data_IF_209146401646
#
_entry.id   IF_209146401646
#
_cell.length_a   1.000
_cell.length_b   1.000
_cell.length_c   1.000
_cell.angle_alpha   90.00
_cell.angle_beta   90.00
_cell.angle_gamma   90.00
#
_symmetry.space_group_name_H-M   'P 1'
#
loop_
_entity.id
_entity.type
_entity.pdbx_description
1 polymer ?
#
# COMPACT_ATOMS: atom_id res chain seq x y z
N UNK A 1 -24.17 -10.56 -46.52
CA UNK A 1 -23.98 -10.24 -45.31
C UNK A 1 -25.05 -10.03 -44.84
N UNK A 2 -25.86 -10.88 -44.03
CA UNK A 2 -27.16 -10.03 -43.20
C UNK A 2 -26.46 -10.75 -42.03
N UNK A 3 -26.16 -9.46 -40.86
CA UNK A 3 -26.00 -9.64 -39.70
C UNK A 3 -27.97 -9.71 -38.96
N UNK A 4 -27.98 -10.38 -38.21
CA UNK A 4 -29.07 -10.30 -37.07
C UNK A 4 -29.21 -8.71 -36.65
N UNK A 5 -30.27 -7.88 -36.86
CA UNK A 5 -30.83 -6.73 -36.60
C UNK A 5 -30.54 -6.38 -34.75
N UNK A 6 -29.52 -5.87 -34.99
CA UNK A 6 -29.68 -4.99 -33.45
C UNK A 6 -30.08 -3.64 -34.20
N UNK A 7 -30.83 -2.41 -33.86
CA UNK A 7 -31.13 -1.38 -34.42
C UNK A 7 -30.55 -0.44 -34.39
N UNK A 8 -29.66 -0.07 -35.34
CA UNK A 8 -28.62 1.78 -35.22
C UNK A 8 -27.93 2.13 -36.01
N UNK A 9 -27.08 1.30 -36.44
CA UNK A 9 -25.65 1.18 -36.92
C UNK A 9 -25.44 1.62 -38.39
N UNK A 10 -24.37 2.83 -37.98
CA UNK A 10 -23.32 2.73 -39.86
C UNK A 10 -22.72 2.09 -39.71
N UNK A 11 -23.00 1.31 -40.79
CA UNK A 11 -21.68 -0.09 -40.98
C UNK A 11 -20.91 0.10 -42.42
N UNK A 12 -19.99 0.64 -42.57
CA UNK A 12 -19.07 0.51 -43.87
C UNK A 12 -18.85 -1.04 -44.39
N UNK A 13 -18.92 -1.30 -45.31
CA UNK A 13 -18.57 -2.49 -45.51
C UNK A 13 -17.21 -1.82 -46.78
N UNK A 14 -16.10 -2.63 -46.28
CA UNK A 14 -14.81 -2.52 -47.49
C UNK A 14 -14.23 -4.00 -47.91
N UNK A 15 -14.52 -4.53 -48.89
CA UNK A 15 -14.63 -5.27 -49.00
C UNK A 15 -15.17 -6.87 -48.46
N UNK A 16 -14.15 -7.45 -48.10
CA UNK A 16 -14.19 -8.69 -47.46
C UNK A 16 -14.04 -8.64 -45.84
N UNK A 17 -13.81 -7.07 -45.29
CA UNK A 17 -13.97 -6.75 -43.61
C UNK A 17 -14.95 -6.10 -43.82
N UNK A 18 -15.58 -6.20 -42.48
CA UNK A 18 -16.95 -5.49 -41.72
C UNK A 18 -15.76 -4.35 -40.82
N UNK A 19 -16.45 -3.00 -41.18
CA UNK A 19 -16.17 -1.81 -40.46
C UNK A 19 -17.29 -1.39 -39.26
N UNK A 20 -17.37 -1.12 -38.06
CA UNK A 20 -17.90 -0.90 -37.54
C UNK A 20 -17.82 0.47 -37.24
N UNK A 21 -18.49 1.39 -37.50
CA UNK A 21 -18.34 2.75 -37.12
C UNK A 21 -18.78 3.01 -36.11
N UNK A 22 -17.77 4.51 -34.71
CA UNK A 22 -18.26 4.36 -33.54
C UNK A 22 -18.50 3.26 -32.53
N UNK A 23 -17.98 2.18 -32.85
CA UNK A 23 -17.81 1.10 -31.37
C UNK A 23 -17.86 1.27 -30.29
N UNK A 24 -19.05 0.70 -29.59
CA UNK A 24 -18.82 1.08 -28.28
C UNK A 24 -18.51 -0.65 -27.60
N UNK A 25 -18.97 -0.25 -26.09
CA UNK A 25 -19.27 -1.63 -25.64
C UNK A 25 -20.32 -2.57 -25.81
N UNK A 26 -20.92 -2.08 -26.42
CA UNK A 26 -22.36 -3.00 -26.18
C UNK A 26 -22.52 -3.29 -27.53
N UNK A 27 -21.15 -3.52 -28.87
CA UNK A 27 -21.11 -4.47 -29.80
C UNK A 27 -20.16 -5.41 -29.70
N UNK A 28 -19.85 -5.22 -27.99
CA UNK A 28 -19.05 -6.81 -27.90
C UNK A 28 -20.05 -8.10 -28.32
N UNK A 29 -19.65 -8.93 -29.08
CA UNK A 29 -19.70 -10.10 -29.05
C UNK A 29 -19.62 -11.12 -30.51
N UNK A 30 -20.19 -12.34 -30.77
CA UNK A 30 -19.66 -13.17 -31.70
C UNK A 30 -20.05 -12.97 -32.85
N UNK A 31 -19.37 -12.13 -34.06
CA UNK A 31 -19.86 -11.62 -35.07
C UNK A 31 -19.02 -13.08 -36.19
N UNK A 32 -19.93 -13.46 -37.33
CA UNK A 32 -20.14 -14.40 -38.21
C UNK A 32 -20.01 -14.11 -39.71
N UNK A 33 -19.03 -14.75 -40.12
CA UNK A 33 -19.22 -14.92 -41.81
C UNK A 33 -19.64 -15.79 -42.22
N UNK A 34 -20.78 -15.34 -43.31
CA UNK A 34 -21.46 -16.31 -44.09
C UNK A 34 -21.05 -16.45 -45.56
N UNK A 35 -20.67 -17.44 -46.26
CA UNK A 35 -20.77 -17.69 -47.97
C UNK A 35 -22.19 -16.87 -48.22
N UNK A 36 -21.99 -16.41 -49.01
CA UNK A 36 -22.64 -15.75 -50.18
C UNK A 36 -24.02 -16.71 -50.57
N UNK A 37 -23.03 -17.84 -51.28
CA UNK A 37 -24.12 -18.94 -52.32
C UNK A 37 -24.58 -19.98 -51.58
N UNK A 38 -23.82 -20.10 -50.60
CA UNK A 38 -24.58 -21.49 -49.73
C UNK A 38 -25.05 -20.83 -48.51
N UNK A 39 -24.80 -20.08 -47.75
CA UNK A 39 -25.26 -19.71 -46.45
C UNK A 39 -24.36 -19.96 -45.43
N UNK A 40 -23.05 -20.78 -45.94
CA UNK A 40 -22.41 -21.66 -44.17
C UNK A 40 -21.59 -20.85 -43.73
N UNK A 41 -21.22 -20.70 -41.99
CA UNK A 41 -20.30 -20.14 -41.80
C UNK A 41 -18.96 -20.66 -41.98
N UNK A 42 -18.41 -19.77 -43.01
CA UNK A 42 -16.88 -19.39 -42.98
C UNK A 42 -16.26 -19.45 -42.14
N UNK A 43 -16.34 -18.11 -41.37
CA UNK A 43 -15.70 -17.92 -40.17
C UNK A 43 -16.39 -17.29 -38.71
N UNK A 44 -16.19 -17.90 -37.63
CA UNK A 44 -16.72 -16.94 -36.06
C UNK A 44 -15.34 -16.11 -35.57
N UNK A 45 -15.85 -14.90 -35.28
CA UNK A 45 -14.87 -13.81 -34.68
C UNK A 45 -15.53 -13.47 -33.42
N UNK A 46 -14.67 -13.56 -32.26
CA UNK A 46 -15.42 -12.89 -31.21
C UNK A 46 -15.01 -11.28 -30.83
N UNK A 47 -15.73 -10.22 -31.06
CA UNK A 47 -15.36 -9.12 -30.84
C UNK A 47 -15.50 -8.26 -29.30
N UNK A 48 -14.35 -8.03 -28.85
CA UNK A 48 -14.17 -7.77 -27.27
C UNK A 48 -13.90 -6.14 -27.41
N UNK A 49 -14.70 -5.46 -26.93
CA UNK A 49 -14.16 -4.06 -26.33
C UNK A 49 -13.83 -3.08 -25.40
N UNK A 50 -13.17 -2.38 -25.26
CA UNK A 50 -12.98 -1.71 -23.76
C UNK A 50 -11.94 -0.47 -24.48
N UNK A 51 -10.84 -0.32 -23.66
CA UNK A 51 -10.57 0.71 -23.49
C UNK A 51 -8.68 1.07 -23.34
N UNK A 52 -7.93 2.02 -23.91
CA UNK A 52 -6.68 1.43 -23.44
C UNK A 52 -6.57 1.67 -21.80
N UNK A 53 -5.00 1.09 -21.48
CA UNK A 53 -5.02 1.50 -20.26
C UNK A 53 -4.81 3.21 -19.88
N UNK A 54 -5.43 3.09 -18.36
CA UNK A 54 -4.30 4.22 -17.90
C UNK A 54 -3.22 4.35 -17.36
N UNK A 55 -2.92 5.21 -17.03
CA UNK A 55 -1.02 5.13 -16.13
C UNK A 55 -1.52 4.38 -14.42
N UNK A 56 -0.73 3.51 -13.68
CA UNK A 56 -1.28 3.03 -13.31
C UNK A 56 -0.98 3.56 -11.65
N UNK A 57 -1.75 3.65 -10.56
CA UNK A 57 -1.48 4.19 -9.61
C UNK A 57 -0.81 3.65 -8.81
N UNK A 58 0.37 4.15 -8.12
CA UNK A 58 1.82 3.13 -7.49
C UNK A 58 1.49 3.85 -6.13
N UNK A 59 1.63 3.18 -5.49
CA UNK A 59 1.74 3.16 -3.83
C UNK A 59 2.67 2.26 -2.94
N UNK A 60 3.80 2.86 -2.17
CA UNK A 60 5.06 2.30 -1.51
C UNK A 60 5.27 2.20 -0.48
N UNK A 61 5.78 1.78 0.12
CA UNK A 61 5.64 1.80 1.71
C UNK A 61 7.11 0.90 2.37
N UNK A 62 7.51 1.36 3.75
CA UNK A 62 8.36 0.65 4.22
C UNK A 62 8.13 0.14 5.57
N UNK A 63 8.17 -0.90 6.31
CA UNK A 63 7.60 -1.00 7.92
C UNK A 63 9.19 -1.17 8.55
N UNK A 64 9.81 -1.35 7.63
CA UNK A 64 11.46 -1.03 8.60
C UNK A 64 12.66 -0.97 7.28
N UNK A 65 13.77 -0.49 7.42
CA UNK A 65 15.11 -0.62 6.44
C UNK A 65 16.15 -2.02 5.83
N UNK A 66 14.24 -2.60 5.76
CA UNK A 66 14.66 -4.07 4.85
C UNK A 66 14.31 -4.58 3.18
N UNK A 67 13.12 -3.42 3.43
CA UNK A 67 12.51 -3.99 2.27
C UNK A 67 11.38 -2.63 1.82
N UNK A 68 11.10 -2.19 0.80
CA UNK A 68 10.56 -1.26 0.34
C UNK A 68 9.49 -2.47 -0.19
N UNK A 69 7.58 -2.21 -0.25
CA UNK A 69 7.09 -2.74 -0.55
C UNK A 69 5.91 -1.90 -1.28
N UNK A 70 5.50 -1.86 -2.67
CA UNK A 70 4.88 -1.46 -3.77
C UNK A 70 3.70 -2.45 -4.16
N UNK A 71 3.01 -1.54 -4.56
CA UNK A 71 1.56 -2.13 -5.17
C UNK A 71 0.92 -1.10 -6.01
N UNK A 72 0.16 -1.71 -7.07
CA UNK A 72 -0.46 -0.63 -8.10
C UNK A 72 -1.82 -1.30 -8.90
N UNK A 73 -2.68 -0.15 -9.17
CA UNK A 73 -3.62 -0.57 -9.62
C UNK A 73 -4.20 0.37 -10.68
N UNK A 74 -5.40 0.05 -11.51
CA UNK A 74 -5.91 1.06 -12.71
C UNK A 74 -6.95 1.76 -11.68
N UNK A 75 -7.19 2.79 -11.53
CA UNK A 75 -8.73 3.79 -11.05
C UNK A 75 -9.85 3.82 -12.35
N UNK A 76 -9.69 3.41 -13.31
CA UNK A 76 -10.40 3.36 -14.58
C UNK A 76 -10.37 1.97 -14.98
N UNK A 77 -11.59 1.48 -14.85
CA UNK A 77 -11.57 -0.42 -16.00
C UNK A 77 -12.10 -0.34 -17.11
N UNK A 78 -10.42 -1.12 -17.95
CA UNK A 78 -10.55 -1.06 -19.02
C UNK A 78 -10.88 -2.32 -20.09
N UNK A 79 -12.29 -3.05 -19.08
CA UNK A 79 -13.26 -4.18 -19.57
C UNK A 79 -12.12 -5.14 -20.47
N UNK A 80 -10.39 -4.84 -20.58
CA UNK A 80 -10.01 -6.28 -21.27
C UNK A 80 -9.03 -6.75 -20.31
N UNK A 81 -8.51 -7.84 -20.09
CA UNK A 81 -7.66 -8.06 -19.76
C UNK A 81 -6.43 -7.78 -19.70
N UNK A 82 -6.00 -7.02 -18.69
CA UNK A 82 -4.61 -6.29 -18.00
C UNK A 82 -3.75 -6.62 -17.49
N UNK A 83 -2.43 -6.95 -18.06
CA UNK A 83 -1.00 -7.39 -17.08
C UNK A 83 -0.46 -6.07 -16.96
N UNK A 84 0.52 -6.10 -16.18
CA UNK A 84 1.58 -4.97 -15.62
C UNK A 84 2.80 -5.64 -15.70
N UNK A 85 3.94 -5.17 -15.77
CA UNK A 85 5.40 -5.54 -15.91
C UNK A 85 5.86 -4.32 -14.65
N UNK A 86 6.96 -4.44 -14.24
CA UNK A 86 7.03 -4.04 -12.98
C UNK A 86 8.63 -3.95 -13.29
N UNK A 87 9.41 -2.91 -13.37
CA UNK A 87 10.98 -2.96 -12.99
C UNK A 87 11.22 -1.80 -12.47
N UNK A 88 12.72 -2.30 -11.58
CA UNK A 88 13.47 -1.09 -10.66
C UNK A 88 14.76 -0.78 -10.82
N UNK A 89 15.25 0.61 -10.44
CA UNK A 89 16.66 0.74 -10.81
C UNK A 89 17.03 1.67 -9.45
N UNK A 90 18.50 1.29 -9.17
CA UNK A 90 18.46 2.35 -7.80
C UNK A 90 19.37 3.95 -8.58
N UNK A 91 18.77 4.97 -8.55
CA UNK A 91 19.77 6.17 -8.90
C UNK A 91 19.36 6.23 -10.67
N UNK A 92 19.69 7.21 -10.88
CA UNK A 92 19.62 7.09 -12.72
C UNK A 92 20.18 6.34 -13.26
N UNK A 93 21.01 6.38 -13.34
CA UNK A 93 22.68 5.26 -13.74
C UNK A 93 22.12 3.97 -13.58
N UNK A 94 21.82 3.60 -12.49
CA UNK A 94 21.76 2.37 -12.25
C UNK A 94 21.25 0.89 -13.19
N UNK A 95 21.72 -0.19 -12.98
CA UNK A 95 21.16 -1.33 -13.47
C UNK A 95 19.37 -1.42 -12.98
N UNK A 96 18.82 -1.84 -14.58
CA UNK A 96 17.33 -2.33 -14.13
C UNK A 96 16.76 -3.69 -13.85
N UNK A 97 16.26 -3.54 -13.12
CA UNK A 97 15.96 -5.15 -12.61
C UNK A 97 14.31 -5.68 -12.52
N UNK A 98 14.17 -6.40 -12.87
CA UNK A 98 12.72 -6.56 -12.82
C UNK A 98 12.09 -6.97 -10.96
N UNK A 99 10.89 -6.32 -10.37
CA UNK A 99 10.76 -6.29 -9.49
C UNK A 99 9.59 -7.71 -8.80
N UNK A 100 10.16 -8.24 -7.78
CA UNK A 100 10.13 -9.58 -7.79
C UNK A 100 8.55 -9.56 -7.08
N UNK A 101 7.70 -10.24 -7.79
CA UNK A 101 6.27 -10.20 -7.24
C UNK A 101 6.24 -11.86 -7.05
N UNK A 102 5.85 -11.67 -5.23
CA UNK A 102 5.40 -13.13 -4.31
C UNK A 102 4.51 -14.25 -5.21
N UNK A 103 3.69 -13.25 -5.93
CA UNK A 103 2.63 -14.29 -7.11
C UNK A 103 2.92 -13.90 -8.27
N UNK A 104 2.79 -14.92 -9.30
CA UNK A 104 2.55 -14.33 -11.09
C UNK A 104 1.57 -13.52 -10.77
N UNK A 105 1.85 -12.55 -11.52
CA UNK A 105 0.68 -11.38 -11.86
C UNK A 105 0.54 -10.72 -10.78
N UNK A 106 0.66 -10.28 -9.79
CA UNK A 106 0.63 -9.91 -8.44
C UNK A 106 1.12 -8.60 -8.44
N UNK A 107 -0.49 -7.77 -8.11
CA UNK A 107 0.19 -6.14 -8.46
C UNK A 107 0.41 -5.95 -7.19
N UNK A 108 1.99 -6.56 -6.97
CA UNK A 108 2.50 -6.19 -5.52
C UNK A 108 3.84 -6.59 -5.77
N UNK A 109 5.38 -5.57 -5.24
CA UNK A 109 6.49 -6.53 -5.59
C UNK A 109 7.08 -6.03 -4.10
N UNK A 110 8.17 -6.61 -3.96
CA UNK A 110 8.91 -5.61 -2.89
C UNK A 110 10.88 -5.78 -2.87
N UNK A 111 10.98 -4.98 -2.90
CA UNK A 111 12.65 -4.71 -2.97
C UNK A 111 13.19 -4.74 -1.94
N UNK A 112 14.29 -6.19 -2.07
CA UNK A 112 15.29 -5.89 -0.80
C UNK A 112 16.65 -5.40 -0.78
N UNK A 113 17.34 -6.02 -0.12
CA UNK A 113 19.10 -5.60 -0.28
C UNK A 113 19.33 -4.33 -0.69
N UNK A 114 18.51 -3.54 -0.08
CA UNK A 114 18.78 -2.04 0.16
C UNK A 114 19.75 -1.16 0.46
N UNK A 115 20.72 -0.68 -0.47
CA UNK A 115 21.44 0.43 -0.19
C UNK A 115 21.20 1.24 0.40
N UNK A 116 21.28 1.34 1.85
CA UNK A 116 21.24 2.32 2.91
C UNK A 116 22.01 3.69 3.15
N UNK A 117 21.55 4.47 3.71
CA UNK A 117 21.98 5.83 3.80
C UNK A 117 22.59 6.30 2.26
N UNK A 118 21.80 5.94 1.00
CA UNK A 118 21.90 6.54 -0.31
C UNK A 118 21.39 7.84 -0.42
N UNK A 119 21.69 8.51 -1.29
CA UNK A 119 20.83 10.09 -1.38
C UNK A 119 19.99 9.74 -2.27
N UNK A 120 20.22 8.49 -3.53
CA UNK A 120 19.43 8.02 -4.90
C UNK A 120 18.11 7.85 -4.20
N UNK A 121 17.60 8.04 -5.05
CA UNK A 121 15.97 7.08 -5.25
C UNK A 121 16.10 5.81 -5.55
N UNK A 122 14.93 5.09 -5.37
CA UNK A 122 15.14 3.38 -6.28
C UNK A 122 13.75 4.63 -7.00
N UNK A 123 13.24 4.08 -8.13
CA UNK A 123 13.13 4.43 -9.33
C UNK A 123 11.91 3.62 -9.39
N UNK A 124 11.22 3.00 -9.57
CA UNK A 124 9.81 2.03 -9.49
C UNK A 124 9.36 2.41 -11.40
N UNK A 125 9.29 1.28 -12.27
CA UNK A 125 8.60 1.61 -13.17
C UNK A 125 7.55 0.92 -13.60
N UNK A 126 6.05 0.85 -13.89
CA UNK A 126 4.93 -0.01 -13.43
C UNK A 126 4.50 0.16 -14.92
N UNK A 127 4.18 -0.58 -15.56
CA UNK A 127 3.65 -0.73 -17.17
C UNK A 127 2.18 -1.46 -17.21
N UNK A 128 1.18 -0.83 -17.39
CA UNK A 128 -0.03 -1.81 -17.60
C UNK A 128 0.00 -1.94 -19.17
N UNK A 129 -0.56 -3.31 -19.41
CA UNK A 129 -0.71 -3.79 -20.54
C UNK A 129 -1.82 -4.69 -21.38
N UNK A 130 -2.83 -3.94 -22.02
CA UNK A 130 -3.67 -4.39 -22.72
C UNK A 130 -3.74 -4.58 -24.76
N UNK A 131 -4.75 -5.29 -24.92
CA UNK A 131 -4.95 -5.12 -26.54
C UNK A 131 -4.53 -3.83 -27.56
N UNK A 132 -5.06 -2.64 -26.78
CA UNK A 132 -5.44 -1.27 -27.24
C UNK A 132 -4.42 -0.68 -26.99
N UNK A 133 -3.46 -0.71 -26.13
CA UNK A 133 -2.25 -0.26 -25.58
C UNK A 133 -1.44 -0.40 -24.69
N UNK A 134 -0.62 0.51 -24.03
CA UNK A 134 0.51 0.37 -23.00
C UNK A 134 0.56 2.14 -22.19
N UNK A 135 0.79 2.00 -20.79
CA UNK A 135 0.47 3.21 -19.95
C UNK A 135 1.47 2.98 -18.63
N UNK A 136 2.47 3.66 -18.36
CA UNK A 136 3.43 3.48 -17.70
C UNK A 136 3.46 4.47 -16.58
N UNK A 137 3.83 3.92 -15.36
CA UNK A 137 3.86 5.30 -14.09
C UNK A 137 5.65 4.79 -13.99
N UNK A 138 6.05 6.05 -13.86
CA UNK A 138 7.47 6.51 -12.58
C UNK A 138 7.82 6.83 -11.58
N UNK A 139 8.17 6.23 -10.60
CA UNK A 139 7.80 6.49 -9.38
C UNK A 139 9.28 6.28 -8.53
N UNK A 140 9.66 7.73 -8.04
CA UNK A 140 10.53 8.14 -7.26
C UNK A 140 10.53 7.70 -6.08
N UNK A 141 10.98 6.97 -5.46
CA UNK A 141 11.12 6.29 -3.88
C UNK A 141 11.95 6.63 -3.07
N UNK A 142 12.03 7.59 -2.29
CA UNK A 142 13.41 8.39 -1.30
C UNK A 142 12.73 6.83 0.23
N UNK A 143 13.62 6.08 0.89
CA UNK A 143 13.55 5.34 1.82
C UNK A 143 12.90 5.97 2.55
N UNK A 144 14.24 7.22 3.05
CA UNK A 144 13.39 8.12 4.67
C UNK A 144 12.31 8.76 4.57
N UNK A 145 11.78 8.84 3.27
CA UNK A 145 10.76 9.05 3.81
C UNK A 145 9.16 8.85 3.77
N UNK A 146 9.33 7.33 3.28
CA UNK A 146 8.22 6.15 3.05
C UNK A 146 8.43 5.10 4.61
N UNK A 147 9.77 4.93 5.30
CA UNK A 147 9.55 4.22 6.56
C UNK A 147 8.44 4.68 7.63
N UNK A 148 7.70 4.11 7.84
CA UNK A 148 6.88 3.85 8.75
C UNK A 148 6.51 2.86 9.89
N UNK A 149 7.20 2.68 10.48
CA UNK A 149 7.15 1.44 11.54
C UNK A 149 5.65 1.13 11.55
N UNK A 150 5.90 -0.37 12.52
CA UNK A 150 4.66 -1.17 12.89
C UNK A 150 4.36 -0.43 14.32
N UNK A 151 3.05 -0.25 15.15
CA UNK A 151 3.23 0.18 16.50
C UNK A 151 4.15 -0.70 17.12
N UNK A 152 4.25 -0.11 18.68
CA UNK A 152 4.97 -0.93 19.70
C UNK A 152 4.07 -1.63 20.29
N UNK A 153 4.85 -3.19 20.84
CA UNK A 153 4.35 -4.05 21.15
C UNK A 153 4.26 -4.73 22.82
N UNK A 154 3.47 -5.07 23.05
CA UNK A 154 3.42 -5.73 24.73
C UNK A 154 3.60 -4.62 25.38
N UNK A 155 2.89 -3.69 24.89
CA UNK A 155 2.42 -2.50 25.99
C UNK A 155 2.13 -2.71 27.49
N UNK A 156 2.38 -2.17 28.30
CA UNK A 156 2.28 -2.42 29.86
C UNK A 156 1.98 -1.09 30.64
N UNK A 157 0.86 -1.21 31.71
CA UNK A 157 0.97 -0.25 32.80
C UNK A 157 0.76 -0.58 33.95
N UNK A 158 1.81 -0.88 34.72
CA UNK A 158 2.23 -1.57 36.21
C UNK A 158 2.21 0.13 37.20
N UNK A 159 1.77 -0.92 38.18
CA UNK A 159 2.13 0.40 39.60
C UNK A 159 3.56 0.03 40.10
N UNK A 160 3.71 0.97 40.76
CA UNK A 160 5.18 1.20 41.05
C UNK A 160 4.62 1.11 43.21
N UNK A 161 5.40 0.20 43.26
CA UNK A 161 5.16 -0.42 45.17
C UNK A 161 5.67 0.75 46.03
N UNK A 162 4.67 1.32 46.66
CA UNK A 162 4.48 2.43 47.18
C UNK A 162 4.44 3.77 46.70
N UNK A 163 4.00 3.53 45.32
CA UNK A 163 4.57 5.06 44.68
C UNK A 163 2.53 4.95 44.07
N UNK A 164 1.66 5.77 44.70
CA UNK A 164 0.52 5.97 44.19
C UNK A 164 0.11 7.39 43.68
N UNK A 165 1.28 7.98 43.10
CA UNK A 165 0.99 9.06 41.53
C UNK A 165 1.91 8.90 40.73
N UNK A 166 2.31 7.47 40.78
CA UNK A 166 3.45 6.96 39.76
C UNK A 166 3.05 6.08 38.79
N UNK A 167 2.93 5.93 37.35
CA UNK A 167 3.14 4.35 36.84
C UNK A 167 4.07 4.16 35.96
N UNK A 168 4.50 2.95 35.99
CA UNK A 168 5.84 2.44 35.53
C UNK A 168 4.94 1.93 33.38
N UNK A 169 5.23 2.64 32.57
CA UNK A 169 4.61 1.96 31.27
C UNK A 169 6.05 1.56 31.17
N UNK A 170 5.99 0.20 30.16
CA UNK A 170 6.86 -0.73 29.49
C UNK A 170 6.19 -1.17 28.28
N UNK A 171 7.11 -1.17 26.99
CA UNK A 171 6.74 -1.22 25.83
C UNK A 171 8.41 -2.57 25.35
N UNK A 172 7.89 -2.84 23.99
CA UNK A 172 8.71 -3.61 23.26
C UNK A 172 8.60 -2.73 21.52
N UNK A 173 9.51 -2.85 20.91
CA UNK A 173 9.83 -2.38 19.86
C UNK A 173 8.94 -3.22 18.58
N UNK A 174 8.23 -2.79 17.63
CA UNK A 174 7.41 -4.09 16.97
C UNK A 174 8.65 -4.81 16.61
N UNK A 175 8.33 -6.50 16.22
CA UNK A 175 8.93 -7.38 15.96
C UNK A 175 9.00 -7.64 14.28
N UNK A 176 8.37 -6.33 13.44
CA UNK A 176 8.91 -6.22 12.26
C UNK A 176 9.81 -5.22 12.20
N UNK A 177 10.41 -4.74 12.92
CA UNK A 177 12.15 -3.75 13.20
C UNK A 177 12.71 -4.22 13.42
N UNK A 178 13.65 -5.04 12.42
CA UNK A 178 14.33 -6.48 12.62
C UNK A 178 15.72 -5.87 13.41
N UNK A 179 16.21 -4.55 13.13
CA UNK A 179 17.59 -3.97 13.37
C UNK A 179 17.31 -3.12 14.31
N UNK A 180 17.25 -3.02 15.54
CA UNK A 180 16.65 -1.92 16.61
C UNK A 180 17.81 -1.20 17.02
N UNK A 181 19.17 -2.31 17.21
CA UNK A 181 20.40 -1.68 17.87
C UNK A 181 20.94 -0.55 16.38
N UNK A 182 20.82 -1.06 15.47
CA UNK A 182 21.50 -0.18 14.35
C UNK A 182 20.67 1.16 14.10
N UNK A 183 19.05 1.10 13.99
CA UNK A 183 18.13 1.77 13.36
C UNK A 183 16.92 1.92 14.87
N UNK A 184 17.52 2.64 15.79
CA UNK A 184 16.87 2.92 17.11
C UNK A 184 15.70 3.91 16.56
N UNK A 185 14.30 3.37 17.63
CA UNK A 185 13.65 4.03 17.82
C UNK A 185 13.35 4.99 18.84
N UNK A 186 12.47 6.43 18.64
CA UNK A 186 11.81 7.04 19.05
C UNK A 186 10.51 6.50 19.30
N UNK A 187 9.75 7.02 20.84
CA UNK A 187 8.33 6.93 21.09
C UNK A 187 7.94 7.51 21.60
N UNK A 188 6.45 8.07 21.50
CA UNK A 188 5.65 9.15 21.33
C UNK A 188 4.19 8.32 22.14
N UNK A 189 3.88 8.81 23.71
CA UNK A 189 3.22 8.27 24.39
C UNK A 189 2.20 9.36 24.45
N UNK A 190 0.91 8.62 24.19
CA UNK A 190 -0.48 9.26 25.24
C UNK A 190 -1.51 8.58 25.75
N UNK A 191 -1.92 9.42 26.73
CA UNK A 191 -2.40 8.95 27.64
C UNK A 191 -4.27 9.76 27.83
N UNK A 192 -4.96 8.94 28.70
CA UNK A 192 -6.38 9.34 29.12
C UNK A 192 -6.60 8.59 30.54
N UNK A 193 -7.78 9.19 31.26
CA UNK A 193 -8.72 8.88 32.43
C UNK A 193 -9.63 8.07 32.01
N UNK A 194 -9.18 7.04 32.84
CA UNK A 194 -10.84 6.25 32.35
C UNK A 194 -11.99 7.21 32.35
N UNK A 195 -13.11 6.83 31.21
CA UNK A 195 -14.10 8.08 30.85
C UNK A 195 -14.35 9.26 31.13
N UNK A 196 -13.08 9.69 30.43
CA UNK A 196 -12.11 11.54 29.38
C UNK A 196 -12.02 10.88 28.43
N UNK A 197 -12.58 11.48 27.73
CA UNK A 197 -13.00 11.98 26.29
C UNK A 197 -11.33 12.54 25.79
N UNK A 198 -10.57 13.51 27.12
CA UNK A 198 -9.64 14.15 27.03
C UNK A 198 -7.93 13.30 26.94
N UNK A 199 -7.22 13.19 25.87
CA UNK A 199 -6.15 12.35 25.66
C UNK A 199 -5.32 13.24 25.59
N UNK A 200 -3.75 13.39 26.79
CA UNK A 200 -3.18 13.66 27.11
C UNK A 200 -1.56 13.38 26.29
N UNK A 201 -0.53 14.37 25.69
CA UNK A 201 0.60 13.61 25.17
C UNK A 201 1.53 14.05 26.54
N UNK A 202 2.47 12.80 25.99
CA UNK A 202 4.14 13.18 26.82
C UNK A 202 4.40 14.79 25.91
N UNK A 203 5.11 15.21 26.40
CA UNK A 203 5.89 16.39 25.55
C UNK A 203 7.40 16.10 25.30
N UNK A 204 7.99 15.19 25.53
CA UNK A 204 9.72 14.73 25.70
C UNK A 204 9.25 13.41 24.50
N UNK A 205 9.61 13.31 23.40
CA UNK A 205 10.25 12.10 22.57
C UNK A 205 11.05 11.35 23.82
N UNK A 206 11.20 9.78 23.74
CA UNK A 206 11.77 8.67 24.37
C UNK A 206 12.18 7.81 23.99
N UNK A 207 13.92 7.60 23.91
CA UNK A 207 14.24 6.53 22.96
C UNK A 207 14.28 5.23 24.18
N UNK A 208 14.37 5.09 24.61
CA UNK A 208 13.61 3.88 25.97
C UNK A 208 12.82 2.92 25.72
N UNK A 209 12.77 1.80 25.94
CA UNK A 209 11.37 1.07 26.21
C UNK A 209 10.59 1.29 27.88
N UNK A 210 10.55 2.36 28.17
CA UNK A 210 9.99 2.71 29.43
C UNK A 210 9.99 4.09 30.02
N UNK A 211 9.15 3.99 30.87
CA UNK A 211 8.58 5.64 31.29
C UNK A 211 8.03 5.44 32.21
N UNK A 212 8.31 6.45 33.46
CA UNK A 212 7.53 6.36 34.28
C UNK A 212 6.86 7.93 34.59
N UNK A 213 5.54 7.89 34.24
CA UNK A 213 4.32 8.45 33.84
C UNK A 213 4.21 9.17 35.68
N UNK A 214 4.26 10.13 35.91
CA UNK A 214 4.05 10.69 37.31
C UNK A 214 3.19 11.99 37.46
N UNK A 215 2.88 12.71 38.32
CA UNK A 215 1.56 13.46 39.10
C UNK A 215 0.14 13.25 38.55
N UNK A 216 0.27 11.55 38.46
CA UNK A 216 -1.28 11.17 38.15
C UNK A 216 -2.22 10.83 39.35
N UNK A 217 -3.71 11.03 39.64
CA UNK A 217 -4.69 10.88 40.12
C UNK A 217 -4.51 9.17 40.96
N UNK A 218 -4.58 9.22 42.18
CA UNK A 218 -4.38 8.11 43.02
C UNK A 218 -5.94 7.00 42.43
N UNK A 219 -5.91 5.94 42.29
CA UNK A 219 -7.38 4.82 42.60
C UNK A 219 -8.04 5.27 40.98
N UNK A 220 -7.25 5.76 40.10
CA UNK A 220 -7.63 6.73 38.76
C UNK A 220 -7.16 5.32 38.18
N UNK A 221 -7.76 4.43 36.89
CA UNK A 221 -7.54 4.03 35.83
C UNK A 221 -6.79 5.08 34.71
N UNK A 222 -5.75 4.27 34.53
CA UNK A 222 -5.18 5.19 32.48
C UNK A 222 -5.18 4.30 31.46
N UNK A 223 -5.38 5.12 30.77
CA UNK A 223 -5.92 4.30 29.25
C UNK A 223 -4.57 5.00 28.59
N UNK A 224 -3.14 3.91 27.95
CA UNK A 224 -2.37 4.33 27.58
C UNK A 224 -1.89 3.70 26.00
N UNK A 225 -1.56 4.64 25.06
CA UNK A 225 -0.81 3.91 23.73
C UNK A 225 0.36 4.48 23.60
N UNK A 226 1.23 4.23 22.86
CA UNK A 226 2.57 4.62 22.36
C UNK A 226 2.68 4.26 21.12
N UNK A 227 3.34 5.03 20.61
CA UNK A 227 3.69 5.08 19.07
C UNK A 227 5.31 4.79 18.38
N UNK A 228 5.96 4.52 17.55
CA UNK A 228 7.19 4.33 17.20
C UNK A 228 7.55 5.45 16.28
N UNK A 229 8.44 5.97 16.34
CA UNK A 229 9.04 6.51 14.66
C UNK A 229 10.69 6.69 14.64
N UNK A 230 10.87 6.45 13.61
CA UNK A 230 13.12 6.12 13.91
C UNK A 230 13.23 7.32 14.44
N UNK A 231 14.57 7.11 14.72
CA UNK A 231 15.64 7.89 16.11
C UNK A 231 15.58 9.39 15.22
N UNK A 232 15.84 9.39 13.84
CA UNK A 232 16.43 10.35 13.17
C UNK A 232 15.46 10.91 12.55
N UNK A 233 14.13 11.19 13.04
CA UNK A 233 12.58 11.54 12.25
C UNK A 233 12.44 10.78 11.00
N UNK A 234 13.47 9.74 10.10
CA UNK A 234 13.00 9.88 8.96
C UNK A 234 11.69 8.88 9.10
N UNK A 235 10.75 9.28 7.65
CA UNK A 235 8.98 8.94 7.41
C UNK A 235 8.46 9.20 8.33
N UNK A 236 7.38 8.45 8.54
CA UNK A 236 6.00 8.83 9.68
C UNK A 236 5.73 8.39 10.93
N UNK A 237 5.60 8.87 11.99
CA UNK A 237 5.20 7.80 13.05
C UNK A 237 4.20 6.93 12.87
N UNK A 238 4.26 5.54 13.40
CA UNK A 238 3.23 4.18 13.48
C UNK A 238 1.85 4.89 13.57
N UNK A 239 0.98 3.99 13.27
CA UNK A 239 -0.03 3.98 14.13
C UNK A 239 -0.03 3.63 15.48
N UNK A 240 -0.79 4.61 16.77
CA UNK A 240 -1.44 4.04 17.83
C UNK A 240 -1.21 2.60 18.41
N UNK A 241 -0.42 1.88 19.45
CA UNK A 241 -0.56 0.59 19.66
C UNK A 241 -2.19 0.07 20.46
N UNK A 242 -2.46 -0.69 20.46
CA UNK A 242 -3.59 -1.11 21.34
C UNK A 242 -3.34 -0.30 22.76
N UNK A 243 -4.94 0.14 22.94
CA UNK A 243 -4.64 0.51 24.54
C UNK A 243 -4.37 -0.16 25.80
N UNK A 244 -3.42 -0.37 26.53
CA UNK A 244 -3.09 -0.43 27.39
C UNK A 244 -3.63 0.12 29.10
N UNK A 245 -4.18 -0.64 30.09
CA UNK A 245 -4.66 0.02 30.89
C UNK A 245 -4.31 -0.30 32.22
N UNK A 246 -4.31 0.33 33.24
CA UNK A 246 -3.76 0.37 34.94
C UNK A 246 -3.96 1.23 35.80
N UNK A 247 -3.99 1.13 37.02
CA UNK A 247 -3.96 2.33 37.93
C UNK A 247 -2.42 1.98 39.07
N UNK A 248 -2.28 3.08 39.59
CA UNK A 248 -1.21 3.28 40.54
C UNK A 248 -1.48 2.82 41.58
N UNK A 249 0.05 2.41 42.20
CA UNK A 249 -0.87 1.18 43.93
C UNK A 249 -1.00 1.88 44.87
N UNK A 250 -2.33 0.85 45.09
CA UNK A 250 -2.81 0.83 46.15
C UNK A 250 -2.35 -0.20 47.35
N UNK A 251 -2.97 0.23 49.06
CA UNK A 251 -2.55 -0.68 49.55
C UNK A 251 -3.96 -1.49 49.52
N UNK A 252 -3.22 -3.03 50.12
CA UNK A 252 -4.47 -3.63 50.46
C UNK A 252 -5.50 -3.35 51.62
#
# INVERSE_FOLDING_TARGET
>A
MNGTSAAGWTEAREGDHLVLLNASLADDGEYTCHDAATGQILRKIYLKLGYPPDKPVVQCRSISYAAINCSWCLETETHLATSFISTYRHGLEGEAYECPQSVPMANVCSITNLQLFSTDPYMLNVTAINPLGTATTLSFIFLDQIIKPDPPEDVKVSPINKERKKLLLTWKPPGSWLLPEYFPLKYSIKYSVDGSNNSKRVSRTIEETSFTLTGIRPGVIYHVQVAARDALDNGEDSDWSLPASGTAWAPE
#
